data_IF_266285678096
#
_entry.id   IF_266285678096
#
_cell.length_a   1.000
_cell.length_b   1.000
_cell.length_c   1.000
_cell.angle_alpha   90.00
_cell.angle_beta   90.00
_cell.angle_gamma   90.00
#
_symmetry.space_group_name_H-M   'P 1'
#
loop_
_entity.id
_entity.type
_entity.pdbx_description
1 polymer ?
#
# COMPACT_ATOMS: atom_id res chain seq x y z
N UNK A 1 15.15 10.74 17.13
CA UNK A 1 15.27 11.10 16.39
C UNK A 1 14.83 10.66 14.78
N UNK A 2 14.69 9.11 15.28
CA UNK A 2 14.57 7.99 14.16
C UNK A 2 12.62 8.47 14.11
N UNK A 3 11.96 8.52 15.54
CA UNK A 3 10.83 8.49 14.94
C UNK A 3 10.10 9.50 13.96
N UNK A 4 11.02 10.66 13.81
CA UNK A 4 10.47 11.51 12.54
C UNK A 4 10.84 11.68 11.11
N UNK A 5 11.38 10.62 10.74
CA UNK A 5 11.64 9.87 9.08
C UNK A 5 10.59 8.78 8.61
N UNK A 6 9.84 8.60 9.96
CA UNK A 6 8.16 7.45 9.29
C UNK A 6 7.37 8.21 8.71
N UNK A 7 7.04 9.30 9.30
CA UNK A 7 5.79 9.63 8.41
C UNK A 7 6.35 10.52 7.09
N UNK A 8 7.00 10.51 6.86
CA UNK A 8 7.88 11.47 5.76
C UNK A 8 7.70 10.62 4.15
N UNK A 9 7.21 9.03 4.90
CA UNK A 9 7.23 8.04 3.21
C UNK A 9 6.06 8.04 3.01
N UNK A 10 5.37 8.30 3.88
CA UNK A 10 3.52 7.99 3.49
C UNK A 10 3.01 9.51 3.11
N UNK A 11 3.80 10.37 3.61
CA UNK A 11 4.08 12.00 2.90
C UNK A 11 4.54 12.04 1.68
N UNK A 12 5.17 11.09 1.54
CA UNK A 12 5.78 11.37 0.48
C UNK A 12 4.83 10.79 -1.18
N UNK A 13 4.31 9.96 -0.47
CA UNK A 13 2.64 9.51 -1.51
C UNK A 13 1.55 10.50 -1.48
N UNK A 14 1.51 11.23 -0.27
CA UNK A 14 0.75 12.45 -0.01
C UNK A 14 1.10 13.86 -0.64
N UNK A 15 2.55 13.85 -0.52
CA UNK A 15 3.32 14.87 -1.61
C UNK A 15 3.74 14.10 -3.23
N UNK A 16 3.74 13.70 -3.38
CA UNK A 16 3.47 12.92 -4.83
C UNK A 16 1.97 13.27 -5.54
N UNK A 17 1.25 13.22 -4.88
CA UNK A 17 -0.05 13.67 -5.01
C UNK A 17 -0.44 15.00 -4.72
N UNK A 18 0.09 15.54 -3.69
CA UNK A 18 -0.14 16.97 -3.64
C UNK A 18 0.80 18.29 -4.34
N UNK A 19 2.05 17.63 -4.75
CA UNK A 19 3.03 18.31 -5.75
C UNK A 19 1.91 18.10 -7.21
N UNK A 20 1.66 16.88 -7.58
CA UNK A 20 0.84 17.04 -8.79
C UNK A 20 0.05 17.75 -8.33
N UNK A 21 -0.29 17.87 -7.99
CA UNK A 21 -1.81 18.77 -7.39
C UNK A 21 -1.80 20.44 -7.48
N UNK A 22 -0.76 20.86 -7.03
CA UNK A 22 0.02 21.98 -7.28
C UNK A 22 0.43 22.37 -7.97
N UNK A 23 1.16 21.74 -9.18
CA UNK A 23 2.24 22.03 -10.25
C UNK A 23 0.68 22.20 -11.25
N UNK A 24 -0.19 21.28 -10.82
CA UNK A 24 -1.23 20.94 -11.86
C UNK A 24 -2.09 22.54 -12.55
N UNK A 25 -1.39 23.86 -11.29
CA UNK A 25 -2.15 25.42 -11.58
C UNK A 25 -1.38 25.68 -12.94
N UNK A 26 0.05 25.16 -13.73
CA UNK A 26 0.93 26.03 -14.05
C UNK A 26 0.79 24.91 -15.48
N UNK A 27 0.38 23.87 -15.52
CA UNK A 27 0.30 23.03 -16.86
C UNK A 27 -1.45 22.71 -17.04
N UNK A 28 -2.24 23.12 -17.86
CA UNK A 28 -3.73 22.87 -17.68
C UNK A 28 -4.05 22.17 -19.01
N UNK A 29 -2.66 21.68 -19.70
CA UNK A 29 -3.01 21.01 -21.26
C UNK A 29 -2.37 19.44 -20.86
N UNK A 30 -1.70 19.04 -19.71
CA UNK A 30 -1.66 17.52 -19.57
C UNK A 30 -2.47 17.25 -18.60
N UNK A 31 -3.64 17.71 -18.55
CA UNK A 31 -4.83 17.26 -17.99
C UNK A 31 -5.99 16.57 -18.29
N UNK A 32 -5.85 16.24 -19.41
CA UNK A 32 -6.94 15.26 -20.36
C UNK A 32 -6.57 13.70 -20.51
N UNK A 33 -5.61 13.26 -19.94
CA UNK A 33 -5.36 11.89 -19.69
C UNK A 33 -5.83 11.23 -18.74
N UNK A 34 -6.63 10.93 -18.70
CA UNK A 34 -7.09 9.96 -17.78
C UNK A 34 -6.47 8.98 -17.04
N UNK A 35 -6.21 9.28 -16.14
CA UNK A 35 -5.14 8.01 -15.36
C UNK A 35 -5.73 6.92 -15.98
N UNK A 36 -5.74 6.02 -16.61
CA UNK A 36 -5.78 4.51 -17.12
C UNK A 36 -6.62 4.18 -16.00
N UNK A 37 -7.84 3.84 -16.52
CA UNK A 37 -8.96 3.29 -15.17
C UNK A 37 -8.58 2.27 -14.51
N UNK A 38 -7.43 1.22 -14.74
CA UNK A 38 -7.30 0.44 -14.43
C UNK A 38 -5.53 0.63 -13.24
N UNK A 39 -5.01 1.44 -13.18
CA UNK A 39 -3.85 2.07 -12.62
C UNK A 39 -4.43 1.60 -10.87
N UNK A 40 -4.93 2.12 -10.50
CA UNK A 40 -5.01 1.49 -9.03
C UNK A 40 -6.17 -0.02 -8.69
N UNK A 41 -6.40 -0.64 -9.62
CA UNK A 41 -6.89 -1.50 -10.12
C UNK A 41 -5.37 -2.88 -10.28
N UNK A 42 -4.45 -2.39 -10.82
CA UNK A 42 -3.46 -2.67 -10.56
C UNK A 42 -2.45 -2.81 -9.26
N UNK A 43 -2.86 -1.37 -9.24
CA UNK A 43 -1.88 -1.09 -7.59
C UNK A 43 -2.38 -2.29 -6.28
N UNK A 44 -3.66 -2.68 -6.46
CA UNK A 44 -4.19 -3.47 -5.39
C UNK A 44 -3.58 -4.66 -5.83
N UNK A 45 -3.36 -5.12 -6.82
CA UNK A 45 -2.30 -6.53 -7.07
C UNK A 45 -1.53 -6.44 -6.37
N UNK A 46 -1.10 -5.42 -6.77
CA UNK A 46 0.56 -5.33 -6.16
C UNK A 46 0.76 -5.02 -4.75
N UNK A 47 -0.45 -4.84 -3.77
CA UNK A 47 -0.28 -4.84 -2.77
C UNK A 47 -0.58 -6.05 -2.32
N UNK A 48 -1.34 -6.86 -2.71
CA UNK A 48 -1.76 -8.54 -2.70
C UNK A 48 -0.36 -9.28 -2.93
N UNK A 49 0.20 -8.74 -3.52
CA UNK A 49 1.68 -9.66 -3.90
C UNK A 49 2.09 -9.66 -2.81
N UNK A 50 2.31 -8.37 -2.06
CA UNK A 50 3.42 -7.87 -0.91
C UNK A 50 2.35 -8.46 0.51
N UNK A 51 1.11 -8.48 0.53
CA UNK A 51 0.65 -9.58 1.50
C UNK A 51 1.20 -11.18 1.80
N UNK A 52 1.16 -11.58 -0.01
CA UNK A 52 1.87 -12.95 -0.26
C UNK A 52 3.00 -13.09 0.60
N UNK A 53 3.88 -12.09 -0.08
CA UNK A 53 5.64 -11.82 0.15
C UNK A 53 5.70 -12.36 1.40
N UNK A 54 4.76 -11.54 2.46
CA UNK A 54 4.88 -11.87 3.79
C UNK A 54 4.88 -13.13 4.43
N UNK A 55 3.22 -13.47 4.03
CA UNK A 55 3.11 -14.82 4.42
C UNK A 55 3.93 -15.64 4.54
N UNK A 56 4.86 -15.87 2.73
CA UNK A 56 5.60 -16.56 1.97
C UNK A 56 6.90 -16.47 3.06
N UNK A 57 7.17 -15.49 3.31
CA UNK A 57 8.14 -14.91 4.11
C UNK A 57 7.99 -15.55 5.54
N UNK A 58 7.05 -15.59 6.12
CA UNK A 58 6.67 -16.30 7.65
C UNK A 58 6.91 -17.50 7.24
N UNK A 59 6.05 -18.73 6.12
CA UNK A 59 6.09 -19.40 5.99
C UNK A 59 7.74 -20.35 5.81
N UNK A 60 8.63 -19.78 5.14
CA UNK A 60 9.77 -20.11 4.97
C UNK A 60 10.67 -19.62 6.70
N UNK A 61 10.50 -19.30 7.46
CA UNK A 61 11.20 -18.84 8.67
C UNK A 61 12.06 -17.68 8.74
N UNK A 62 11.91 -16.58 7.36
CA UNK A 62 12.58 -15.45 6.69
C UNK A 62 12.02 -14.15 7.83
N UNK A 63 11.05 -14.51 8.10
CA UNK A 63 10.28 -13.59 8.76
C UNK A 63 9.86 -14.18 10.46
N UNK A 64 9.85 -13.56 11.24
CA UNK A 64 9.56 -14.45 12.91
C UNK A 64 8.54 -13.48 13.53
N UNK A 65 7.62 -14.29 14.42
CA UNK A 65 6.66 -13.72 15.20
C UNK A 65 7.39 -13.01 16.47
N UNK A 66 6.53 -12.05 17.06
CA UNK A 66 6.47 -11.56 18.08
C UNK A 66 5.90 -12.88 19.57
N UNK A 67 4.95 -13.32 18.74
CA UNK A 67 4.57 -14.74 19.65
C UNK A 67 3.99 -15.75 18.29
N UNK A 68 5.24 -17.23 18.44
CA UNK A 68 4.78 -18.30 17.40
C UNK A 68 3.28 -18.85 17.86
N UNK A 69 2.42 -18.81 18.94
CA UNK A 69 1.70 -19.37 19.54
C UNK A 69 0.63 -18.02 18.74
N UNK A 70 0.41 -16.95 18.17
CA UNK A 70 -0.21 -16.45 16.85
C UNK A 70 -0.09 -16.44 15.52
N UNK A 71 0.72 -17.24 15.03
CA UNK A 71 0.89 -17.70 13.69
C UNK A 71 -0.50 -18.20 12.60
N UNK A 72 -1.29 -18.73 13.10
CA UNK A 72 -2.37 -19.30 12.90
C UNK A 72 -3.27 -17.64 12.52
N UNK A 73 -3.41 -17.06 13.31
CA UNK A 73 -4.61 -15.96 13.59
C UNK A 73 -3.78 -14.80 12.59
N UNK A 74 -2.57 -14.89 12.39
CA UNK A 74 -1.93 -14.14 11.65
C UNK A 74 -1.75 -14.24 10.05
N UNK A 75 -1.84 -15.59 9.68
CA UNK A 75 -2.19 -16.16 8.27
C UNK A 75 -3.25 -15.47 8.12
N UNK A 76 -4.69 -15.78 8.90
CA UNK A 76 -5.87 -15.39 8.99
C UNK A 76 -6.29 -14.43 8.57
N UNK A 77 -5.23 -13.38 9.31
CA UNK A 77 -5.44 -11.68 9.15
C UNK A 77 -4.88 -11.17 8.08
N UNK A 78 -3.58 -11.91 7.32
CA UNK A 78 -3.09 -11.54 6.13
C UNK A 78 -3.83 -12.12 4.82
N UNK A 79 -4.72 -13.28 5.08
CA UNK A 79 -5.98 -13.89 4.25
C UNK A 79 -7.64 -12.45 4.04
N UNK A 80 -7.47 -11.79 5.12
CA UNK A 80 -8.56 -11.02 5.28
C UNK A 80 -8.55 -10.18 4.79
N UNK A 81 -6.89 -9.35 4.55
CA UNK A 81 -6.47 -7.92 4.50
C UNK A 81 -6.33 -8.54 2.97
N UNK A 82 -6.09 -9.26 2.64
CA UNK A 82 -6.66 -9.72 0.83
C UNK A 82 -7.81 -9.77 0.13
N UNK A 83 -8.81 -10.34 0.91
CA UNK A 83 -10.18 -10.35 1.31
C UNK A 83 -10.75 -8.87 1.21
N UNK A 84 -10.23 -8.08 1.78
CA UNK A 84 -10.72 -6.53 1.92
C UNK A 84 -10.11 -5.73 1.40
N UNK A 85 -8.98 -5.84 0.37
CA UNK A 85 -8.07 -5.21 -0.51
C UNK A 85 -9.27 -5.34 -1.56
N UNK A 86 -9.31 -6.88 -2.44
CA UNK A 86 -10.47 -6.90 -3.38
C UNK A 86 -11.92 -6.32 -3.30
N UNK A 87 -12.51 -6.25 -1.96
CA UNK A 87 -13.70 -5.41 -2.11
C UNK A 87 -13.11 -4.17 -2.04
N UNK A 88 -12.16 -3.18 -1.68
CA UNK A 88 -12.01 -2.03 -2.02
C UNK A 88 -11.97 -1.93 -3.34
N UNK A 89 -10.94 -2.83 -4.88
CA UNK A 89 -11.21 -2.82 -5.88
C UNK A 89 -12.63 -2.65 -6.31
N UNK A 90 -13.39 -4.02 -6.14
CA UNK A 90 -14.60 -4.04 -6.68
C UNK A 90 -15.33 -2.76 -6.50
N UNK A 91 -15.81 -2.08 -5.03
CA UNK A 91 -16.48 -1.11 -5.07
C UNK A 91 -16.09 0.02 -5.31
N UNK A 92 -14.25 0.04 -5.59
CA UNK A 92 -14.14 1.67 -6.73
C UNK A 92 -13.67 1.04 -7.73
N UNK A 93 -14.19 0.19 -8.42
CA UNK A 93 -13.99 0.04 -10.03
C UNK A 93 -15.03 0.59 -10.77
N UNK A 94 -16.16 0.84 -10.67
CA UNK A 94 -17.15 1.63 -11.04
C UNK A 94 -17.34 3.33 -10.34
N UNK A 95 -15.95 3.52 -9.54
CA UNK A 95 -16.03 4.89 -8.84
C UNK A 95 -15.36 5.82 -9.78
N UNK A 96 -15.74 6.59 -10.40
CA UNK A 96 -14.70 7.94 -11.47
C UNK A 96 -13.60 8.74 -10.41
N UNK A 97 -13.25 8.50 -8.84
CA UNK A 97 -13.04 9.52 -8.39
C UNK A 97 -11.58 8.79 -7.76
N UNK A 98 -10.60 9.71 -8.26
CA UNK A 98 -9.26 9.16 -7.98
C UNK A 98 -9.20 9.11 -5.86
N UNK A 99 -9.72 10.28 -5.86
CA UNK A 99 -9.46 10.88 -4.57
C UNK A 99 -9.78 9.91 -3.52
N UNK A 100 -11.45 9.16 -3.56
CA UNK A 100 -12.31 8.02 -3.38
C UNK A 100 -11.01 6.61 -3.13
N UNK A 101 -10.11 6.63 -4.41
CA UNK A 101 -9.04 5.46 -4.02
C UNK A 101 -8.40 5.78 -3.66
N UNK A 102 -7.83 7.01 -3.94
CA UNK A 102 -6.52 7.07 -2.43
C UNK A 102 -6.76 6.97 -1.41
N UNK A 103 -8.17 7.41 -0.60
CA UNK A 103 -7.96 7.71 0.36
C UNK A 103 -8.24 6.25 1.17
N UNK A 104 -9.26 5.17 0.36
CA UNK A 104 -9.69 3.85 0.94
C UNK A 104 -8.49 2.95 0.76
N UNK A 105 -7.22 3.21 0.18
CA UNK A 105 -6.07 2.59 -0.45
C UNK A 105 -4.99 3.21 0.49
N UNK A 106 -5.08 4.28 1.03
CA UNK A 106 -4.02 4.79 2.12
C UNK A 106 -4.66 4.42 3.41
N UNK A 107 -5.82 3.86 3.76
CA UNK A 107 -6.08 3.61 5.20
C UNK A 107 -5.97 2.23 5.06
N UNK A 108 -6.57 1.51 4.07
CA UNK A 108 -5.89 -0.32 4.02
C UNK A 108 -4.19 0.10 4.49
N UNK A 109 -3.83 0.83 3.70
CA UNK A 109 -2.15 0.25 3.88
C UNK A 109 -1.68 0.76 5.41
N UNK A 110 -2.32 1.35 6.25
CA UNK A 110 -2.08 1.87 7.09
C UNK A 110 -2.47 0.84 8.80
N UNK A 111 -3.91 0.12 8.29
CA UNK A 111 -4.09 -1.21 8.70
C UNK A 111 -3.31 -2.25 8.68
N UNK A 112 -2.47 -2.35 7.26
CA UNK A 112 -1.78 -3.59 6.80
C UNK A 112 -0.18 -3.18 7.80
N UNK A 113 0.28 -1.95 7.90
CA UNK A 113 0.75 -1.73 9.11
C UNK A 113 1.00 -2.39 10.31
N UNK A 114 0.25 -1.89 10.75
CA UNK A 114 -0.53 -1.84 11.84
C UNK A 114 -0.71 -3.31 12.29
N UNK A 115 -1.13 -4.25 11.19
CA UNK A 115 -1.32 -5.67 11.49
C UNK A 115 -0.11 -6.18 11.16
N UNK A 116 1.06 -5.91 10.69
CA UNK A 116 2.87 -6.24 10.78
C UNK A 116 3.31 -5.72 12.11
N UNK A 117 2.63 -4.57 12.42
CA UNK A 117 3.75 -4.13 14.07
C UNK A 117 3.22 -4.63 15.10
N UNK A 118 1.39 -5.29 14.93
CA UNK A 118 1.41 -6.05 15.71
C UNK A 118 1.92 -8.17 15.88
N UNK A 119 2.53 -8.50 15.38
CA UNK A 119 2.31 -10.18 15.45
C UNK A 119 4.12 -10.39 14.57
N UNK A 120 4.04 -8.93 14.01
CA UNK A 120 6.12 -9.59 13.32
C UNK A 120 7.07 -9.05 14.16
N UNK A 121 7.90 -9.67 14.40
CA UNK A 121 9.95 -9.38 14.99
C UNK A 121 10.21 -8.22 13.58
N UNK A 122 10.94 -7.40 14.12
CA UNK A 122 11.33 -6.20 12.80
C UNK A 122 10.46 -5.43 12.47
N UNK A 123 9.16 -5.15 12.75
CA UNK A 123 7.78 -4.86 11.92
C UNK A 123 8.04 -3.73 10.96
N UNK A 124 8.82 -2.50 11.79
CA UNK A 124 9.47 -1.16 11.36
C UNK A 124 9.94 -1.20 10.24
N UNK A 125 11.00 -2.42 10.03
CA UNK A 125 12.14 -2.47 8.94
C UNK A 125 11.44 -3.43 7.35
N UNK A 126 10.33 -4.18 8.77
CA UNK A 126 9.91 -5.09 7.02
C UNK A 126 8.41 -3.88 6.10
N UNK A 127 7.84 -2.99 7.27
CA UNK A 127 6.75 -1.70 6.91
C UNK A 127 7.82 -0.92 5.95
N UNK A 128 8.84 -0.57 6.17
CA UNK A 128 9.87 0.20 5.26
C UNK A 128 10.46 -0.68 4.34
N UNK A 129 10.61 -1.80 4.01
CA UNK A 129 10.87 -2.80 2.81
C UNK A 129 9.51 -2.61 2.04
N UNK A 130 8.81 -2.82 2.16
CA UNK A 130 7.23 -2.90 1.37
C UNK A 130 6.60 -1.60 0.89
N UNK A 131 7.44 -0.30 1.95
CA UNK A 131 6.52 1.06 1.49
C UNK A 131 7.56 1.56 0.42
N UNK A 132 8.90 0.90 0.09
CA UNK A 132 9.53 1.29 -1.11
C UNK A 132 9.58 0.68 -1.77
N UNK A 133 9.18 -0.99 -1.71
CA UNK A 133 8.65 -1.60 -3.08
C UNK A 133 7.28 -1.27 -3.71
N UNK A 134 6.56 -0.88 -2.37
CA UNK A 134 4.84 -0.45 -3.48
C UNK A 134 5.55 0.90 -3.84
N UNK A 135 5.95 2.07 -3.35
CA UNK A 135 6.44 3.47 -4.33
C UNK A 135 7.26 3.04 -5.41
N UNK A 136 8.10 2.04 -5.80
CA UNK A 136 8.39 1.97 -6.65
C UNK A 136 7.84 1.20 -8.12
N UNK A 137 6.83 0.31 -7.37
CA UNK A 137 5.97 -0.25 -8.35
C UNK A 137 4.82 0.51 -8.48
N UNK A 138 4.33 1.32 -7.67
CA UNK A 138 3.13 2.62 -8.03
C UNK A 138 4.27 3.64 -9.32
N UNK A 139 5.79 3.70 -8.92
CA UNK A 139 6.02 4.96 -9.75
C UNK A 139 6.33 4.23 -11.21
N UNK A 140 6.14 3.11 -11.06
CA UNK A 140 6.45 2.38 -12.77
C UNK A 140 5.06 2.67 -13.08
N UNK A 141 4.05 2.02 -12.60
CA UNK A 141 2.92 2.11 -13.37
C UNK A 141 1.95 3.64 -13.96
N UNK A 142 2.87 4.22 -12.90
CA UNK A 142 2.26 5.83 -13.60
C UNK A 142 3.20 6.37 -14.86
N UNK A 143 4.58 5.69 -15.12
CA UNK A 143 5.51 6.12 -16.40
C UNK A 143 5.00 5.54 -17.32
N UNK A 144 3.81 4.53 -17.48
CA UNK A 144 3.24 3.33 -18.52
C UNK A 144 1.97 3.84 -19.36
#
# INVERSE_FOLDING_TARGET
>A
MAFYLLISAVAFLILFFAIKKYTLKLDEQALLEPIKNDIYSEFCDLINEEIRNIKNNLLRGTFTLQNENHKDEFLENLSNMSRKLNHIQTMNLSKKSNALWEEALFEFLKEFEKLNEQYLNDSEKINDSIRTSLQEKFSNLTKS
#
